data_IF_801966679731
#
_entry.id   IF_801966679731
#
_cell.length_a   1.000
_cell.length_b   1.000
_cell.length_c   1.000
_cell.angle_alpha   90.00
_cell.angle_beta   90.00
_cell.angle_gamma   90.00
#
_symmetry.space_group_name_H-M   'P 1'
#
loop_
_entity.id
_entity.type
_entity.pdbx_description
1 polymer ?
#
# COMPACT_ATOMS: atom_id res chain seq x y z
N UNK A 1 -7.68 -19.03 -46.28
CA UNK A 1 -8.64 -18.34 -45.53
C UNK A 1 -7.54 -17.52 -44.74
N UNK A 2 -7.16 -16.75 -44.95
CA UNK A 2 -7.75 -14.94 -45.17
C UNK A 2 -7.37 -14.25 -43.63
N UNK A 3 -6.73 -13.70 -43.23
CA UNK A 3 -6.41 -12.76 -42.54
C UNK A 3 -5.25 -12.09 -42.81
N UNK A 4 -5.52 -10.83 -44.00
CA UNK A 4 -5.01 -9.97 -44.60
C UNK A 4 -4.86 -8.18 -43.96
N UNK A 5 -3.65 -8.79 -42.65
CA UNK A 5 -3.51 -7.56 -41.86
C UNK A 5 -3.11 -6.30 -42.54
N UNK A 6 -4.38 -5.58 -43.32
CA UNK A 6 -3.90 -4.27 -44.13
C UNK A 6 -3.62 -3.02 -42.95
N UNK A 7 -1.80 -2.50 -43.27
CA UNK A 7 -1.75 -1.28 -42.67
C UNK A 7 -2.20 -0.56 -43.31
N UNK A 8 -3.58 0.27 -42.83
CA UNK A 8 -3.65 1.86 -43.60
C UNK A 8 -2.83 2.74 -42.92
N UNK A 9 -1.95 3.72 -43.49
CA UNK A 9 -1.18 4.67 -43.05
C UNK A 9 -2.86 5.42 -43.70
N UNK A 10 -3.01 6.85 -42.58
CA UNK A 10 -3.84 7.77 -42.77
C UNK A 10 -2.44 8.64 -43.11
N UNK A 11 -2.15 9.31 -44.48
CA UNK A 11 -1.75 10.31 -44.47
C UNK A 11 -3.00 11.28 -44.21
N UNK A 12 -2.67 12.25 -43.34
CA UNK A 12 -3.37 13.71 -43.21
C UNK A 12 -3.10 14.87 -44.14
N UNK A 13 -4.63 15.11 -44.65
CA UNK A 13 -4.91 15.88 -45.58
C UNK A 13 -3.95 16.94 -45.25
N UNK A 14 -3.50 17.31 -46.55
CA UNK A 14 -2.26 18.82 -46.90
C UNK A 14 -2.57 20.01 -46.33
N UNK A 15 -2.14 20.90 -45.78
CA UNK A 15 -2.66 22.32 -45.32
C UNK A 15 -2.58 22.78 -46.76
N UNK A 16 -3.35 23.87 -47.40
CA UNK A 16 -3.06 24.80 -48.10
C UNK A 16 -3.03 26.11 -47.92
N UNK A 17 -2.43 27.03 -48.09
CA UNK A 17 -2.98 27.97 -47.40
C UNK A 17 -3.70 28.81 -48.50
N UNK A 18 -4.22 29.41 -47.46
CA UNK A 18 -5.92 29.91 -48.08
C UNK A 18 -5.46 31.79 -48.03
N UNK A 19 -4.91 31.87 -49.01
CA UNK A 19 -4.71 33.18 -49.46
C UNK A 19 -6.20 33.93 -49.85
N UNK A 20 -7.15 35.06 -48.67
CA UNK A 20 -8.41 35.58 -49.41
C UNK A 20 -8.10 36.47 -50.09
N UNK A 21 -8.02 36.49 -51.70
CA UNK A 21 -8.34 37.52 -52.66
C UNK A 21 -9.60 38.18 -52.62
N UNK A 22 -9.16 39.25 -52.21
CA UNK A 22 -10.15 40.78 -51.76
C UNK A 22 -10.49 41.06 -52.89
N UNK A 23 -11.75 40.40 -53.30
CA UNK A 23 -12.48 41.24 -54.61
C UNK A 23 -13.14 42.61 -54.59
N UNK A 24 -12.23 43.16 -55.18
CA UNK A 24 -12.64 45.14 -55.64
C UNK A 24 -13.83 44.83 -56.59
N UNK A 25 -15.04 44.81 -56.07
CA UNK A 25 -16.09 45.14 -57.22
C UNK A 25 -15.83 46.71 -57.70
N UNK A 26 -15.23 47.12 -58.75
CA UNK A 26 -15.25 48.34 -59.73
C UNK A 26 -16.43 48.49 -59.98
N UNK A 27 -17.08 49.61 -59.21
CA UNK A 27 -18.55 50.53 -59.62
C UNK A 27 -17.94 51.61 -60.53
N UNK A 28 -17.65 50.90 -61.56
CA UNK A 28 -17.20 52.38 -62.53
C UNK A 28 -18.65 52.65 -63.27
N UNK A 29 -19.40 53.60 -62.53
CA UNK A 29 -20.48 54.52 -63.18
C UNK A 29 -20.46 55.29 -63.53
N UNK A 30 -19.90 55.88 -65.02
CA UNK A 30 -20.18 56.55 -65.71
C UNK A 30 -21.38 57.91 -65.61
N UNK A 31 -21.63 59.18 -64.95
CA UNK A 31 -22.51 59.41 -64.28
C UNK A 31 -22.78 61.27 -64.81
N UNK A 32 -22.44 61.79 -66.06
CA UNK A 32 -22.50 62.82 -66.43
C UNK A 32 -21.83 64.22 -66.35
N UNK A 33 -21.17 64.48 -67.00
CA UNK A 33 -20.69 66.22 -66.95
C UNK A 33 -22.19 66.91 -67.22
N UNK A 34 -22.44 68.10 -66.57
CA UNK A 34 -23.19 68.64 -67.38
C UNK A 34 -22.83 70.06 -67.02
N UNK A 35 -22.21 71.22 -67.62
CA UNK A 35 -21.48 72.39 -67.02
C UNK A 35 -23.10 73.23 -66.84
N UNK A 36 -22.85 74.21 -65.89
CA UNK A 36 -23.86 76.06 -65.63
C UNK A 36 -24.58 75.81 -65.61
N UNK A 37 -25.49 76.48 -64.61
CA UNK A 37 -26.01 77.68 -64.64
C UNK A 37 -26.11 78.75 -63.77
N UNK A 38 -25.47 79.83 -63.29
CA UNK A 38 -25.96 80.73 -62.63
C UNK A 38 -27.03 80.84 -61.71
N UNK A 39 -27.07 80.87 -60.64
CA UNK A 39 -28.31 81.26 -59.63
C UNK A 39 -28.00 81.82 -58.29
N UNK A 40 -27.36 83.04 -58.36
CA UNK A 40 -27.28 83.87 -57.46
C UNK A 40 -28.57 83.81 -56.38
N UNK A 41 -28.36 83.76 -55.27
CA UNK A 41 -29.54 84.17 -54.02
C UNK A 41 -28.64 84.32 -52.58
N UNK A 42 -28.50 85.40 -52.78
CA UNK A 42 -28.25 85.92 -51.55
C UNK A 42 -29.38 86.64 -51.27
N UNK A 43 -29.85 85.84 -50.55
CA UNK A 43 -30.75 86.67 -49.46
C UNK A 43 -30.35 87.11 -47.92
N UNK A 44 -29.93 88.13 -47.72
CA UNK A 44 -29.38 88.23 -46.45
C UNK A 44 -30.67 88.93 -45.36
N UNK A 45 -30.75 87.67 -44.47
CA UNK A 45 -31.91 88.36 -43.95
C UNK A 45 -31.23 88.42 -42.15
N UNK A 46 -30.31 89.83 -42.14
CA UNK A 46 -30.14 89.99 -40.97
C UNK A 46 -30.90 90.35 -39.41
N UNK A 47 -31.14 89.36 -39.09
CA UNK A 47 -31.61 89.52 -37.41
C UNK A 47 -30.21 88.47 -36.74
N UNK A 48 -29.44 89.32 -35.73
CA UNK A 48 -28.49 88.48 -35.37
C UNK A 48 -28.54 87.57 -34.07
N UNK A 49 -28.07 86.23 -35.30
CA UNK A 49 -27.33 85.33 -34.06
C UNK A 49 -25.66 84.51 -35.06
N UNK A 50 -25.07 84.00 -34.16
CA UNK A 50 -23.89 83.87 -34.52
C UNK A 50 -23.89 82.44 -35.14
N UNK A 51 -23.90 82.05 -36.41
CA UNK A 51 -23.86 81.07 -37.39
C UNK A 51 -22.92 80.01 -36.73
N UNK A 52 -23.02 78.97 -35.73
CA UNK A 52 -22.14 78.42 -35.30
C UNK A 52 -22.97 76.41 -36.31
N UNK A 53 -21.50 76.41 -37.02
CA UNK A 53 -21.50 74.96 -37.63
C UNK A 53 -22.68 73.88 -37.35
N UNK A 54 -24.02 73.92 -37.60
CA UNK A 54 -25.22 72.98 -37.62
C UNK A 54 -24.87 72.17 -36.37
N UNK A 55 -23.87 70.82 -36.71
CA UNK A 55 -24.07 69.48 -35.87
C UNK A 55 -22.70 70.41 -34.57
N UNK A 56 -22.66 71.41 -34.37
CA UNK A 56 -21.66 72.18 -32.96
C UNK A 56 -22.01 73.21 -32.31
N UNK A 57 -23.74 73.16 -32.76
CA UNK A 57 -24.81 74.18 -31.68
C UNK A 57 -25.00 73.60 -30.61
N UNK A 58 -24.62 74.08 -29.61
CA UNK A 58 -24.44 73.65 -27.97
C UNK A 58 -25.50 74.31 -27.40
N UNK A 59 -26.49 74.57 -28.47
CA UNK A 59 -27.83 75.00 -27.52
C UNK A 59 -28.26 73.51 -27.57
N UNK A 60 -28.56 72.49 -28.19
CA UNK A 60 -28.75 70.71 -28.53
C UNK A 60 -27.97 70.16 -27.70
N UNK A 61 -26.84 70.43 -26.86
CA UNK A 61 -26.05 69.52 -26.38
C UNK A 61 -26.48 69.31 -24.71
N UNK A 62 -27.38 70.23 -24.18
CA UNK A 62 -27.64 69.93 -22.58
C UNK A 62 -29.33 68.97 -22.82
N UNK A 63 -30.07 68.79 -24.17
CA UNK A 63 -30.57 67.83 -24.32
C UNK A 63 -29.95 66.57 -24.68
N UNK A 64 -28.97 66.40 -25.23
CA UNK A 64 -28.89 65.01 -25.53
C UNK A 64 -27.19 64.68 -24.40
N UNK A 65 -27.18 65.57 -23.34
CA UNK A 65 -26.59 64.85 -21.99
C UNK A 65 -27.61 64.59 -21.47
N UNK A 66 -28.66 64.97 -20.98
CA UNK A 66 -29.82 65.27 -20.15
C UNK A 66 -30.18 63.82 -20.47
N UNK A 67 -29.93 62.97 -21.55
CA UNK A 67 -31.02 61.90 -22.40
C UNK A 67 -29.53 60.78 -22.32
N UNK A 68 -28.41 61.13 -22.66
CA UNK A 68 -27.54 60.30 -22.48
C UNK A 68 -27.31 60.44 -20.57
N UNK A 69 -27.41 60.79 -19.59
CA UNK A 69 -27.81 60.42 -18.60
C UNK A 69 -28.35 59.75 -18.35
N UNK A 70 -30.01 59.64 -18.29
CA UNK A 70 -30.82 59.03 -18.50
C UNK A 70 -31.00 57.51 -18.93
N UNK A 71 -30.24 57.07 -19.98
CA UNK A 71 -29.40 56.04 -20.78
C UNK A 71 -28.57 55.38 -20.05
N UNK A 72 -27.74 56.43 -19.88
CA UNK A 72 -26.73 55.79 -19.10
C UNK A 72 -26.59 54.80 -17.49
N UNK A 73 -27.59 56.18 -16.93
CA UNK A 73 -28.08 55.39 -15.68
C UNK A 73 -29.21 54.19 -16.09
N UNK A 74 -29.52 54.14 -17.10
CA UNK A 74 -30.58 53.03 -17.27
C UNK A 74 -30.05 51.43 -17.03
N UNK A 75 -28.64 52.05 -18.07
CA UNK A 75 -27.43 51.13 -18.32
C UNK A 75 -27.02 50.58 -17.32
N UNK A 76 -26.72 51.41 -16.43
CA UNK A 76 -25.78 51.19 -15.24
C UNK A 76 -26.48 50.55 -13.88
N UNK A 77 -27.56 50.99 -13.73
CA UNK A 77 -28.44 50.03 -13.28
C UNK A 77 -28.76 48.56 -13.28
N UNK A 78 -28.91 48.15 -14.60
CA UNK A 78 -29.07 47.10 -15.43
C UNK A 78 -27.50 45.98 -15.73
N UNK A 79 -26.26 47.01 -15.45
CA UNK A 79 -25.01 46.24 -15.10
C UNK A 79 -25.02 45.78 -14.26
N UNK A 80 -25.31 47.14 -13.13
CA UNK A 80 -24.19 46.80 -11.49
C UNK A 80 -25.55 45.82 -11.02
N UNK A 81 -27.31 45.93 -11.23
CA UNK A 81 -27.96 44.62 -10.88
C UNK A 81 -27.62 43.11 -11.16
N UNK A 82 -27.21 43.45 -12.70
CA UNK A 82 -27.72 41.83 -13.13
C UNK A 82 -25.99 41.35 -13.54
N UNK A 83 -25.25 42.01 -14.21
CA UNK A 83 -24.41 41.34 -15.18
C UNK A 83 -23.42 41.22 -13.82
N UNK A 84 -22.86 42.47 -13.27
CA UNK A 84 -21.81 41.99 -12.13
C UNK A 84 -22.14 41.03 -11.14
N UNK A 85 -23.37 40.69 -10.84
CA UNK A 85 -23.71 39.74 -9.43
C UNK A 85 -23.47 37.80 -10.46
N UNK A 86 -23.84 37.80 -11.63
CA UNK A 86 -23.90 37.08 -12.53
C UNK A 86 -22.29 36.25 -12.73
N UNK A 87 -21.50 37.39 -12.61
CA UNK A 87 -20.03 37.05 -13.36
C UNK A 87 -19.15 36.88 -11.53
N UNK A 88 -19.85 37.30 -10.61
CA UNK A 88 -19.59 36.72 -9.41
C UNK A 88 -19.82 35.66 -8.78
N UNK A 89 -20.84 35.17 -9.09
CA UNK A 89 -21.69 33.96 -8.71
C UNK A 89 -21.24 33.24 -9.40
N UNK A 90 -20.59 33.18 -10.95
CA UNK A 90 -19.75 32.14 -11.25
C UNK A 90 -18.56 31.99 -11.14
N UNK A 91 -17.47 33.17 -10.44
CA UNK A 91 -16.32 32.88 -9.51
C UNK A 91 -16.21 32.67 -8.51
N UNK A 92 -17.18 32.83 -7.58
CA UNK A 92 -18.09 32.17 -6.55
C UNK A 92 -18.16 30.85 -6.70
N UNK A 93 -19.25 30.24 -7.48
CA UNK A 93 -19.03 28.62 -8.10
C UNK A 93 -17.67 27.88 -8.44
N UNK A 94 -17.29 28.43 -8.58
CA UNK A 94 -15.76 27.78 -9.39
C UNK A 94 -14.62 27.79 -7.82
N UNK A 95 -14.66 29.04 -7.57
CA UNK A 95 -13.91 28.97 -6.22
C UNK A 95 -14.28 27.76 -5.13
N UNK A 96 -15.38 27.71 -5.00
CA UNK A 96 -16.32 26.71 -3.76
C UNK A 96 -15.39 25.35 -4.68
N UNK A 97 -16.06 24.86 -5.81
CA UNK A 97 -15.99 23.51 -6.42
C UNK A 97 -14.32 23.08 -6.22
N UNK A 98 -13.09 24.19 -6.49
CA UNK A 98 -11.41 24.13 -6.31
C UNK A 98 -11.75 23.63 -4.83
N UNK A 99 -12.20 24.86 -3.84
CA UNK A 99 -12.02 24.63 -2.48
C UNK A 99 -12.93 23.07 -2.40
N UNK A 100 -13.82 23.05 -2.50
CA UNK A 100 -14.63 21.25 -2.30
C UNK A 100 -13.70 20.31 -2.81
N UNK A 101 -13.18 20.04 -4.19
CA UNK A 101 -12.26 19.22 -4.43
C UNK A 101 -11.19 19.06 -3.85
N UNK A 102 -10.66 20.08 -3.52
CA UNK A 102 -9.23 20.29 -2.84
C UNK A 102 -9.03 19.50 -1.50
N UNK A 103 -10.04 19.99 -1.08
CA UNK A 103 -10.80 19.93 0.72
C UNK A 103 -10.96 17.73 0.31
N UNK A 104 -11.66 17.42 -0.63
CA UNK A 104 -11.90 16.25 -0.75
C UNK A 104 -10.79 15.38 -0.86
N UNK A 105 -10.11 16.27 -1.82
CA UNK A 105 -8.53 14.72 -2.13
C UNK A 105 -7.39 15.04 -0.50
N UNK A 106 -7.44 15.97 0.11
CA UNK A 106 -6.62 16.36 1.08
C UNK A 106 -7.30 15.38 2.37
N UNK A 107 -8.42 14.80 2.67
CA UNK A 107 -9.37 14.16 3.42
C UNK A 107 -9.12 12.75 3.02
N UNK A 108 -9.36 12.51 1.54
CA UNK A 108 -8.55 11.14 1.21
C UNK A 108 -7.56 10.99 0.79
N UNK A 109 -6.60 11.77 1.36
CA UNK A 109 -5.14 11.66 0.95
C UNK A 109 -4.88 11.17 2.40
N UNK A 110 -5.35 11.98 3.71
CA UNK A 110 -5.19 11.78 4.75
C UNK A 110 -5.77 10.51 5.58
N UNK A 111 -6.72 9.80 4.81
CA UNK A 111 -7.33 8.12 4.84
C UNK A 111 -6.34 7.39 4.62
N UNK A 112 -5.94 7.78 3.52
CA UNK A 112 -4.74 6.63 2.50
C UNK A 112 -3.65 6.68 3.70
N UNK A 113 -3.29 7.69 4.22
CA UNK A 113 -2.14 7.87 5.18
C UNK A 113 -2.17 7.25 6.59
N UNK A 114 -3.43 7.48 7.17
CA UNK A 114 -3.80 6.89 8.43
C UNK A 114 -3.97 5.57 7.98
N UNK A 115 -4.75 4.48 6.89
CA UNK A 115 -4.92 3.60 6.45
C UNK A 115 -3.81 3.06 6.45
N UNK A 116 -2.30 3.35 5.65
CA UNK A 116 -1.06 2.66 4.84
C UNK A 116 -0.25 2.92 7.08
N UNK A 117 -0.35 3.75 7.39
CA UNK A 117 0.53 3.65 8.98
C UNK A 117 -0.46 2.76 9.84
N UNK A 118 -1.90 2.62 9.87
CA UNK A 118 -2.28 1.32 10.72
C UNK A 118 -2.22 0.00 10.08
N UNK A 119 -1.42 -0.07 9.06
CA UNK A 119 -1.25 -1.26 7.99
C UNK A 119 -0.12 -1.89 8.28
N UNK A 120 0.81 -1.21 8.29
CA UNK A 120 2.56 -0.77 8.48
C UNK A 120 2.46 -1.37 9.64
N UNK A 121 1.75 -0.89 10.64
CA UNK A 121 1.86 -0.80 12.46
C UNK A 121 1.46 -2.20 13.03
N UNK A 122 -0.04 -3.01 12.22
CA UNK A 122 -0.48 -4.05 12.24
C UNK A 122 0.75 -4.77 11.99
N UNK A 123 1.18 -4.95 10.60
CA UNK A 123 2.04 -5.61 10.21
C UNK A 123 3.25 -6.02 10.97
N UNK A 124 3.93 -4.92 11.31
CA UNK A 124 4.87 -4.99 12.53
C UNK A 124 4.76 -5.77 13.84
N UNK A 125 3.79 -5.53 14.50
CA UNK A 125 3.34 -6.01 15.73
C UNK A 125 2.73 -7.54 15.12
N UNK A 126 2.01 -7.62 14.29
CA UNK A 126 2.42 -9.50 13.87
C UNK A 126 3.69 -10.39 13.65
N UNK A 127 4.86 -9.46 12.86
CA UNK A 127 5.53 -10.45 12.82
C UNK A 127 6.48 -10.03 14.61
N UNK A 128 6.52 -8.82 14.63
CA UNK A 128 7.03 -9.14 16.96
C UNK A 128 6.37 -10.43 17.49
N UNK A 129 5.11 -10.48 17.53
CA UNK A 129 4.09 -11.59 17.79
C UNK A 129 4.70 -13.05 17.18
N UNK A 130 4.61 -13.16 15.89
CA UNK A 130 5.12 -14.29 15.11
C UNK A 130 6.85 -14.41 16.10
N UNK A 131 7.65 -13.44 15.95
CA UNK A 131 8.90 -13.34 16.74
C UNK A 131 8.60 -14.43 17.93
N UNK A 132 7.84 -13.50 18.67
CA UNK A 132 8.29 -13.89 19.86
C UNK A 132 7.03 -15.08 20.73
N UNK A 133 6.21 -15.94 19.74
CA UNK A 133 5.51 -17.36 19.88
C UNK A 133 6.82 -18.36 19.55
N UNK A 134 7.82 -18.15 18.14
CA UNK A 134 8.49 -18.90 17.94
C UNK A 134 9.32 -18.89 18.96
N UNK A 135 9.73 -18.09 19.56
CA UNK A 135 11.17 -18.05 20.58
C UNK A 135 10.54 -18.41 22.24
N UNK A 136 9.09 -18.33 22.29
CA UNK A 136 8.80 -19.01 23.58
C UNK A 136 8.23 -20.39 23.26
N UNK A 137 8.05 -20.50 21.92
CA UNK A 137 7.85 -22.44 21.61
C UNK A 137 9.05 -22.93 21.69
N UNK A 138 9.97 -22.33 20.93
CA UNK A 138 11.72 -22.93 20.90
C UNK A 138 12.26 -22.97 22.52
N UNK A 139 11.98 -22.16 23.31
CA UNK A 139 12.18 -21.99 24.66
C UNK A 139 11.44 -23.48 25.73
N UNK A 140 10.16 -23.70 25.51
CA UNK A 140 9.08 -24.58 25.67
C UNK A 140 9.59 -25.90 25.57
N UNK A 141 9.85 -25.66 23.94
CA UNK A 141 10.44 -27.01 23.97
C UNK A 141 11.52 -27.63 23.92
N UNK A 142 13.00 -26.58 24.47
CA UNK A 142 14.07 -27.60 24.97
C UNK A 142 13.83 -27.55 26.26
N UNK A 143 12.92 -26.79 27.29
CA UNK A 143 12.73 -27.56 28.26
C UNK A 143 12.20 -28.62 28.37
N UNK A 144 10.96 -28.99 27.13
CA UNK A 144 10.56 -30.12 27.49
C UNK A 144 11.75 -31.43 26.90
N UNK A 145 12.83 -30.72 25.99
CA UNK A 145 13.75 -31.72 25.52
C UNK A 145 14.75 -32.29 27.07
N UNK A 146 14.85 -31.05 28.37
CA UNK A 146 15.80 -31.60 29.20
C UNK A 146 14.77 -31.88 29.82
N UNK A 147 14.22 -31.46 30.70
CA UNK A 147 12.91 -32.26 31.29
C UNK A 147 13.12 -34.36 30.57
N UNK A 148 12.53 -34.65 29.45
CA UNK A 148 12.40 -35.99 29.00
C UNK A 148 13.43 -36.42 29.03
N UNK A 149 14.86 -35.65 29.21
CA UNK A 149 16.10 -36.39 29.27
C UNK A 149 16.52 -36.71 30.29
N UNK A 150 16.22 -36.02 31.37
CA UNK A 150 16.48 -36.10 32.78
C UNK A 150 15.71 -37.41 33.43
N UNK A 151 14.68 -37.43 32.68
CA UNK A 151 13.52 -38.69 32.79
C UNK A 151 14.36 -39.89 32.32
N UNK A 152 14.45 -39.75 31.44
CA UNK A 152 15.00 -41.00 30.52
C UNK A 152 16.16 -41.24 31.53
N UNK A 153 17.16 -40.28 31.32
CA UNK A 153 18.82 -40.84 32.30
C UNK A 153 18.16 -41.26 33.84
N UNK A 154 17.11 -41.03 34.23
CA UNK A 154 17.10 -41.47 35.69
C UNK A 154 16.63 -42.99 35.73
N UNK A 155 15.62 -43.07 34.85
CA UNK A 155 15.16 -44.66 34.12
C UNK A 155 16.42 -45.25 33.91
N UNK A 156 17.41 -44.91 33.34
CA UNK A 156 18.45 -45.41 32.71
C UNK A 156 19.22 -45.86 33.70
N UNK A 157 19.65 -45.46 35.04
CA UNK A 157 20.27 -44.93 36.28
C UNK A 157 19.99 -46.49 36.49
N UNK A 158 18.37 -46.13 37.23
CA UNK A 158 17.70 -47.53 38.01
C UNK A 158 17.77 -48.61 37.39
N UNK A 159 17.46 -48.87 35.75
CA UNK A 159 17.46 -50.27 35.20
C UNK A 159 19.25 -50.76 35.27
N UNK A 160 20.29 -50.06 35.13
CA UNK A 160 21.39 -50.30 35.49
C UNK A 160 21.74 -50.35 36.88
N UNK A 161 21.65 -50.09 37.86
CA UNK A 161 21.70 -50.58 39.17
C UNK A 161 21.04 -51.59 39.49
N UNK A 162 19.73 -51.69 39.13
CA UNK A 162 19.03 -53.30 39.28
C UNK A 162 19.22 -54.35 38.41
N UNK A 163 20.19 -54.52 37.31
CA UNK A 163 20.71 -55.09 36.13
C UNK A 163 22.25 -55.27 37.14
N UNK A 164 22.93 -54.44 37.22
CA UNK A 164 24.31 -54.63 38.70
C UNK A 164 23.95 -55.55 39.72
N UNK A 165 22.60 -55.22 40.41
CA UNK A 165 21.78 -56.47 41.58
C UNK A 165 21.44 -57.53 41.10
N UNK A 166 21.11 -57.53 40.08
CA UNK A 166 20.86 -59.28 39.56
C UNK A 166 22.21 -59.94 39.00
N UNK A 167 22.78 -59.04 38.24
CA UNK A 167 24.50 -59.60 38.19
C UNK A 167 25.22 -60.34 39.37
N UNK A 168 25.12 -59.20 40.51
CA UNK A 168 25.82 -59.63 41.74
C UNK A 168 25.25 -60.48 42.72
N UNK A 169 23.61 -61.18 42.49
CA UNK A 169 22.71 -62.16 43.03
C UNK A 169 23.17 -63.18 42.25
N UNK A 170 23.36 -63.52 40.91
CA UNK A 170 23.11 -64.53 39.99
C UNK A 170 24.55 -65.05 40.33
N UNK A 171 25.82 -64.18 40.18
CA UNK A 171 26.82 -64.38 41.03
C UNK A 171 27.51 -65.35 41.44
N UNK A 172 26.47 -64.86 43.38
CA UNK A 172 26.69 -64.98 44.05
C UNK A 172 26.25 -66.69 43.87
N UNK A 173 25.02 -67.03 43.76
CA UNK A 173 24.36 -68.01 43.90
C UNK A 173 25.01 -69.26 42.58
N UNK A 174 25.91 -68.65 41.74
CA UNK A 174 26.05 -69.57 40.72
C UNK A 174 27.88 -69.81 41.56
N UNK A 175 28.14 -69.58 42.28
CA UNK A 175 29.70 -69.27 42.90
C UNK A 175 29.37 -70.92 44.10
N UNK A 176 27.84 -70.36 44.98
CA UNK A 176 27.61 -71.57 45.43
C UNK A 176 27.14 -72.86 45.14
N UNK A 177 26.96 -72.79 43.74
CA UNK A 177 26.87 -73.89 42.87
C UNK A 177 27.87 -74.94 42.41
N UNK A 178 29.06 -74.16 42.51
CA UNK A 178 30.11 -74.34 42.21
C UNK A 178 30.72 -75.20 43.20
N UNK A 179 30.76 -74.50 44.02
CA UNK A 179 31.16 -75.34 45.44
C UNK A 179 30.65 -76.75 45.61
N UNK A 180 29.09 -76.65 46.15
CA UNK A 180 28.67 -77.90 45.95
C UNK A 180 28.83 -79.05 45.36
N UNK A 181 29.15 -78.58 43.69
CA UNK A 181 29.90 -79.68 42.34
C UNK A 181 30.86 -79.97 43.04
N UNK A 182 31.36 -79.22 43.59
CA UNK A 182 33.10 -79.41 43.67
C UNK A 182 33.39 -80.44 44.93
N UNK A 183 32.42 -80.46 45.86
CA UNK A 183 32.17 -81.34 47.17
C UNK A 183 31.64 -82.40 46.61
N UNK A 184 30.52 -82.62 45.71
CA UNK A 184 29.86 -83.71 45.20
C UNK A 184 30.91 -84.53 44.47
N UNK A 185 31.62 -84.02 43.56
CA UNK A 185 33.00 -84.69 42.86
C UNK A 185 33.55 -84.65 43.59
N UNK A 186 34.51 -84.28 44.36
CA UNK A 186 35.27 -84.93 45.48
C UNK A 186 34.95 -85.94 45.91
N UNK A 187 33.95 -86.10 46.87
CA UNK A 187 33.24 -87.30 47.42
C UNK A 187 33.26 -88.47 46.31
N UNK A 188 32.28 -88.02 44.90
CA UNK A 188 32.08 -89.28 44.16
C UNK A 188 34.52 -89.76 43.57
N UNK A 189 34.67 -88.88 43.99
CA UNK A 189 36.23 -89.42 43.16
C UNK A 189 36.82 -90.45 44.72
N UNK A 190 36.74 -89.80 45.65
CA UNK A 190 37.17 -90.39 47.03
C UNK A 190 37.02 -91.06 47.22
N UNK A 191 35.44 -91.76 46.67
CA UNK A 191 34.90 -92.69 47.30
C UNK A 191 35.43 -93.94 46.42
N UNK A 192 35.44 -93.50 45.11
CA UNK A 192 36.00 -94.44 44.21
C UNK A 192 37.55 -95.42 44.20
N UNK A 193 38.17 -94.41 44.93
CA UNK A 193 39.79 -94.82 45.49
C UNK A 193 40.21 -95.26 46.70
N UNK A 194 39.24 -94.59 47.82
CA UNK A 194 39.51 -95.02 49.27
C UNK A 194 38.97 -95.71 50.05
N UNK A 195 37.15 -95.42 49.68
CA UNK A 195 36.27 -96.22 50.33
C UNK A 195 35.23 -94.60 50.63
N UNK A 196 34.08 -94.98 51.24
CA UNK A 196 32.93 -93.84 51.97
C UNK A 196 33.55 -92.75 52.34
N UNK A 197 33.88 -91.69 52.34
CA UNK A 197 33.88 -90.42 52.93
C UNK A 197 32.44 -89.55 53.01
N UNK A 198 32.29 -89.17 54.39
CA UNK A 198 31.37 -88.18 54.60
C UNK A 198 31.06 -86.83 53.86
N UNK A 199 29.75 -86.39 53.61
CA UNK A 199 29.64 -85.12 52.83
C UNK A 199 30.37 -83.93 53.80
N UNK A 200 30.31 -83.89 55.06
CA UNK A 200 30.89 -82.85 55.68
C UNK A 200 32.55 -82.78 55.53
N UNK A 201 32.98 -84.02 55.31
CA UNK A 201 34.02 -83.99 55.29
C UNK A 201 35.02 -83.80 53.94
N UNK A 202 33.66 -84.10 53.11
CA UNK A 202 34.06 -83.59 51.40
C UNK A 202 33.82 -81.97 51.25
N UNK A 203 33.12 -81.30 52.14
CA UNK A 203 32.57 -80.04 52.37
C UNK A 203 33.47 -79.04 53.09
N UNK A 204 34.43 -79.67 53.76
CA UNK A 204 35.29 -78.78 54.33
C UNK A 204 36.59 -78.69 54.18
N UNK A 205 36.74 -80.09 53.11
CA UNK A 205 38.08 -79.51 52.22
C UNK A 205 38.03 -79.11 51.33
N UNK A 206 36.83 -79.29 50.30
CA UNK A 206 36.68 -77.99 49.61
C UNK A 206 36.77 -76.63 49.87
N UNK A 207 36.04 -75.92 51.04
CA UNK A 207 36.48 -75.29 51.80
C UNK A 207 37.29 -74.65 52.36
N UNK A 208 38.63 -75.62 52.41
CA UNK A 208 39.81 -75.32 52.84
C UNK A 208 41.16 -74.81 51.77
N UNK A 209 40.49 -75.72 50.58
CA UNK A 209 40.97 -75.07 49.66
C UNK A 209 40.97 -74.20 48.77
N UNK A 210 39.49 -73.59 49.21
CA UNK A 210 38.71 -72.72 47.99
C UNK A 210 39.57 -71.35 48.99
N UNK A 211 40.01 -71.22 50.03
CA UNK A 211 40.80 -70.13 51.16
C UNK A 211 42.06 -70.01 51.01
N UNK A 212 43.11 -70.99 50.38
CA UNK A 212 44.21 -70.56 49.71
C UNK A 212 44.19 -70.04 48.47
#
# INVERSE_FOLDING_TARGET
MAGQLVAQAQGGPTAQPETPTVEFEEVGGDHALSPDLAGTHGEVHDSGHSEVFPPFDSSTFAGQLIWLAITFALLYVLMSRVALPRIGNIIDQRQARIDGDLAAAEHSRKKTDEAIASYEAALAAARAKAHAMAEETRAGIKSDIDNKRARVEQDLAAKIAGAEASIAATKVEAMGKVDEIAAETVQALVAQISGPVSEAEAHAAVAKASKE
#
